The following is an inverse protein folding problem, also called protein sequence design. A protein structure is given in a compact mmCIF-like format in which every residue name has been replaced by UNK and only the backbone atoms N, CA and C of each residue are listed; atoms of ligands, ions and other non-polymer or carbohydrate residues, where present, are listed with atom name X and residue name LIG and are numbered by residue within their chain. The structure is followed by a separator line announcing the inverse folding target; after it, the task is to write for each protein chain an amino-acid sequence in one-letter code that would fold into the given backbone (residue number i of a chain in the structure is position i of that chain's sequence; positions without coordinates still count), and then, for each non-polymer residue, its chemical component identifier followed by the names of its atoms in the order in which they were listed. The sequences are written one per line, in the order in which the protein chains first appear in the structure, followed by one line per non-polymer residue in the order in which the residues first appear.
data_IF_535875791450
#
_entry.id   IF_535875791450
#
_cell.length_a   1.000
_cell.length_b   1.000
_cell.length_c   1.000
_cell.angle_alpha   90.00
_cell.angle_beta   90.00
_cell.angle_gamma   90.00
#
_symmetry.space_group_name_H-M   'P 1'
#
loop_
_entity.id
_entity.type
_entity.pdbx_description
1 polymer ?
#
# COMPACT_ATOMS: atom_id res chain seq x y z
N UNK A 1 15.11 -14.58 25.94
CA UNK A 1 14.68 -13.13 24.43
C UNK A 1 16.39 -12.62 24.18
N UNK A 2 16.38 -12.75 23.14
CA UNK A 2 17.28 -12.22 21.93
C UNK A 2 17.28 -10.97 22.17
N UNK A 3 18.43 -9.47 22.50
CA UNK A 3 18.69 -8.53 22.18
C UNK A 3 18.33 -8.21 20.68
N UNK A 4 17.06 -7.10 20.65
CA UNK A 4 16.78 -7.05 18.81
C UNK A 4 17.78 -6.17 18.42
N UNK A 5 18.73 -6.11 17.65
CA UNK A 5 19.47 -4.71 17.09
C UNK A 5 18.58 -3.95 16.83
N UNK A 6 18.71 -2.95 17.91
CA UNK A 6 18.38 -1.13 16.82
C UNK A 6 19.27 -0.92 16.15
N UNK A 7 18.88 -0.95 14.76
CA UNK A 7 19.40 -0.32 13.99
C UNK A 7 18.82 1.14 13.40
N UNK A 8 20.10 2.22 13.75
CA UNK A 8 19.29 3.46 13.93
C UNK A 8 19.24 4.14 12.21
N UNK A 9 18.78 5.13 12.00
CA UNK A 9 18.97 5.77 10.75
C UNK A 9 20.22 6.41 10.15
N UNK A 10 21.12 6.99 10.96
CA UNK A 10 21.94 7.14 10.62
C UNK A 10 23.08 5.93 10.75
N UNK A 11 22.84 4.83 11.03
CA UNK A 11 23.64 3.06 10.41
C UNK A 11 23.30 2.70 9.49
N UNK A 12 22.37 3.23 8.41
CA UNK A 12 21.98 3.54 7.13
C UNK A 12 22.85 3.85 6.38
N UNK A 13 23.55 3.52 5.27
CA UNK A 13 24.03 3.56 3.94
C UNK A 13 23.05 4.98 3.13
N UNK A 14 24.03 5.77 2.20
CA UNK A 14 22.75 6.45 1.27
C UNK A 14 22.12 5.26 0.29
N UNK A 15 22.26 4.27 0.00
CA UNK A 15 21.06 3.30 -1.10
C UNK A 15 20.65 2.75 -0.16
N UNK A 16 20.57 2.08 1.27
CA UNK A 16 19.72 1.54 1.77
C UNK A 16 18.59 2.34 2.86
N UNK A 17 19.18 4.07 2.34
CA UNK A 17 18.14 4.95 3.36
C UNK A 17 17.25 5.28 2.05
N UNK A 18 17.77 4.96 0.59
CA UNK A 18 17.02 5.46 -0.04
C UNK A 18 15.87 4.68 -0.65
N UNK A 19 16.25 3.08 -0.36
CA UNK A 19 15.48 2.33 -0.24
C UNK A 19 13.94 2.02 0.72
N UNK A 20 14.94 2.42 1.75
CA UNK A 20 13.72 1.82 3.18
C UNK A 20 13.11 3.44 3.18
N UNK A 21 13.34 5.11 2.42
CA UNK A 21 12.44 5.58 2.20
C UNK A 21 11.53 5.81 1.47
N UNK A 22 11.98 5.57 0.30
CA UNK A 22 11.00 5.09 -0.97
C UNK A 22 9.77 4.00 -0.88
N UNK A 23 10.32 2.88 -0.03
CA UNK A 23 9.00 1.61 0.56
C UNK A 23 8.56 2.00 1.36
N UNK A 24 9.24 2.31 2.39
CA UNK A 24 8.07 2.58 3.82
C UNK A 24 7.93 3.76 4.33
N UNK A 25 8.97 4.48 4.30
CA UNK A 25 9.15 5.74 5.09
C UNK A 25 8.68 6.65 5.00
N UNK A 26 8.72 7.35 3.50
CA UNK A 26 7.42 8.45 2.85
C UNK A 26 5.54 7.89 3.45
N UNK A 27 5.26 6.55 2.53
CA UNK A 27 4.33 6.63 2.83
C UNK A 27 3.78 6.59 4.25
N UNK A 28 4.40 5.30 5.27
CA UNK A 28 4.23 5.06 6.81
C UNK A 28 3.95 6.66 7.52
N UNK A 29 4.47 8.09 6.87
CA UNK A 29 5.01 9.08 8.41
C UNK A 29 3.41 9.79 7.14
N UNK A 30 3.43 10.28 6.41
CA UNK A 30 2.71 10.75 5.48
C UNK A 30 0.87 10.11 6.07
N UNK A 31 0.76 8.94 6.52
CA UNK A 31 -0.42 8.34 7.40
C UNK A 31 -0.21 8.82 8.60
N UNK A 32 0.86 8.39 9.37
CA UNK A 32 0.91 9.32 10.71
C UNK A 32 0.86 11.09 10.43
N UNK A 33 1.13 11.50 9.99
CA UNK A 33 0.46 12.72 9.73
C UNK A 33 -1.01 13.20 9.50
N UNK A 34 -1.19 12.21 8.62
CA UNK A 34 -2.72 12.46 8.47
C UNK A 34 -3.48 12.17 9.69
N UNK A 35 -2.91 11.20 10.57
CA UNK A 35 -4.28 10.73 11.48
C UNK A 35 -3.38 11.09 12.88
N UNK A 36 -2.60 11.50 13.18
CA UNK A 36 -2.21 12.85 14.24
C UNK A 36 -1.89 14.17 14.11
N UNK A 37 -2.14 14.72 13.17
CA UNK A 37 -1.27 15.89 12.78
C UNK A 37 -2.43 16.81 12.44
N UNK A 38 -2.91 16.56 10.56
CA UNK A 38 -4.25 16.89 10.26
C UNK A 38 -5.03 18.27 10.50
N UNK A 39 -3.64 19.14 10.33
CA UNK A 39 -4.11 20.62 10.12
C UNK A 39 -5.13 21.33 9.74
N UNK A 40 -5.33 20.94 8.16
CA UNK A 40 -6.09 21.04 7.20
C UNK A 40 -7.91 20.40 7.10
N UNK A 41 -7.51 19.32 8.34
CA UNK A 41 -8.82 19.26 8.55
C UNK A 41 -9.19 17.52 6.98
N UNK A 42 -8.12 18.06 6.57
CA UNK A 42 -8.29 16.62 4.80
C UNK A 42 -9.01 15.71 5.73
N UNK A 43 -8.73 14.65 6.86
CA UNK A 43 -9.20 13.68 7.39
C UNK A 43 -11.04 13.80 7.69
N UNK A 44 -11.66 15.04 7.87
CA UNK A 44 -12.74 14.88 7.72
C UNK A 44 -13.28 14.98 6.06
N UNK A 45 -12.31 15.79 5.30
CA UNK A 45 -13.06 15.81 4.15
C UNK A 45 -12.80 14.61 3.43
N UNK A 46 -11.70 13.76 3.38
CA UNK A 46 -10.79 12.85 2.87
C UNK A 46 -10.28 12.09 3.56
N UNK A 47 -10.57 11.47 4.83
CA UNK A 47 -10.14 10.38 5.57
C UNK A 47 -9.21 9.77 4.88
N UNK A 48 -8.90 9.41 4.12
CA UNK A 48 -8.14 8.36 3.30
C UNK A 48 -7.06 8.81 1.93
N UNK A 49 -6.28 10.26 2.09
CA UNK A 49 -6.20 10.88 1.18
C UNK A 49 -4.89 11.01 2.21
N UNK A 50 -3.91 10.30 2.14
CA UNK A 50 -2.32 10.58 2.85
C UNK A 50 -2.04 11.40 2.35
N UNK A 51 -1.99 11.73 0.88
CA UNK A 51 -0.70 12.24 -0.25
C UNK A 51 -0.53 13.77 0.00
N UNK A 52 -1.74 14.23 0.77
CA UNK A 52 -1.25 16.06 0.68
C UNK A 52 -0.22 15.91 1.76
N UNK A 53 0.04 14.95 2.43
CA UNK A 53 1.62 15.03 3.64
C UNK A 53 2.53 14.14 2.76
N UNK A 54 2.71 14.09 1.57
CA UNK A 54 3.83 13.03 1.17
C UNK A 54 4.87 13.70 0.63
N UNK A 55 4.58 15.04 0.61
CA UNK A 55 5.84 15.96 0.14
C UNK A 55 6.47 16.27 1.56
N UNK A 56 5.94 16.29 2.69
CA UNK A 56 5.85 16.75 4.32
C UNK A 56 7.00 15.64 4.51
N UNK A 57 6.06 14.62 4.52
CA UNK A 57 6.80 12.78 4.97
C UNK A 57 8.02 13.23 4.04
N UNK A 58 8.25 14.03 3.33
CA UNK A 58 9.33 13.35 2.35
C UNK A 58 10.47 14.23 3.35
N UNK A 59 10.47 15.19 3.36
CA UNK A 59 10.91 16.52 3.86
C UNK A 59 11.22 16.18 5.21
N UNK A 60 10.34 15.58 5.86
CA UNK A 60 10.68 15.27 7.75
C UNK A 60 11.73 14.48 7.67
N UNK A 61 11.49 13.09 6.90
CA UNK A 61 12.12 11.64 6.53
C UNK A 61 13.86 12.35 5.97
N UNK A 62 13.70 13.10 5.28
CA UNK A 62 15.30 13.27 4.73
C UNK A 62 15.78 14.28 5.84
N UNK A 63 15.33 15.32 6.56
CA UNK A 63 15.81 16.08 7.44
C UNK A 63 16.13 15.17 8.47
N UNK A 64 15.22 14.01 9.22
CA UNK A 64 15.91 13.20 10.02
C UNK A 64 17.19 12.75 10.08
N UNK A 65 17.48 12.25 8.74
CA UNK A 65 18.66 11.90 7.95
C UNK A 65 19.73 12.51 8.24
N UNK A 66 19.19 13.40 7.72
CA UNK A 66 20.63 14.72 8.04
C UNK A 66 20.99 15.36 9.56
N UNK A 67 19.82 14.61 10.48
CA UNK A 67 20.34 15.46 11.86
C UNK A 67 19.16 15.78 12.41
N UNK A 68 18.16 16.55 11.70
CA UNK A 68 17.47 17.14 12.06
C UNK A 68 16.87 16.74 13.56
N UNK A 69 16.74 17.85 14.74
CA UNK A 69 16.12 17.57 15.93
C UNK A 69 14.75 17.99 16.21
N UNK A 70 14.25 18.12 17.03
CA UNK A 70 12.86 18.24 17.54
C UNK A 70 12.64 20.05 17.54
N UNK A 71 13.94 20.79 17.17
CA UNK A 71 13.25 22.23 17.19
C UNK A 71 13.66 22.40 15.59
N UNK A 72 14.27 21.89 14.75
CA UNK A 72 14.65 21.53 13.26
C UNK A 72 12.91 20.98 12.77
N UNK A 73 12.31 20.31 13.06
CA UNK A 73 10.89 19.61 13.18
C UNK A 73 9.91 20.91 13.33
N UNK A 74 9.91 21.23 14.73
CA UNK A 74 8.75 21.65 14.88
C UNK A 74 8.63 22.91 13.68
N UNK A 75 10.16 24.13 14.02
CA UNK A 75 10.16 24.58 13.05
C UNK A 75 9.60 24.38 11.60
N UNK A 76 10.26 23.54 10.63
CA UNK A 76 9.56 22.94 9.71
C UNK A 76 7.66 22.42 9.59
N UNK A 77 7.45 22.66 10.65
CA UNK A 77 5.93 21.74 10.54
C UNK A 77 4.98 23.46 10.67
N UNK A 78 5.61 24.42 11.57
CA UNK A 78 5.21 25.81 11.77
C UNK A 78 4.78 26.79 10.09
N UNK A 79 6.15 26.57 9.59
CA UNK A 79 6.48 27.29 8.31
C UNK A 79 5.77 26.69 7.31
N UNK A 80 5.36 24.88 7.64
CA UNK A 80 4.15 24.69 6.74
C UNK A 80 2.95 25.10 6.55
N UNK A 81 2.79 25.08 8.15
CA UNK A 81 1.17 25.23 8.47
C UNK A 81 0.99 27.02 8.40
N UNK A 82 2.06 28.13 8.20
CA UNK A 82 1.63 29.30 7.86
C UNK A 82 0.62 29.64 7.03
N UNK A 83 0.16 28.50 5.79
CA UNK A 83 -0.69 28.64 4.42
C UNK A 83 -2.16 28.35 5.05
N UNK A 84 -2.09 27.67 6.43
CA UNK A 84 -3.88 26.73 6.98
C UNK A 84 -4.43 27.80 7.72
N UNK A 85 -5.12 28.89 7.12
CA UNK A 85 -6.11 30.06 7.90
C UNK A 85 -7.07 28.89 8.95
N UNK A 86 -6.46 29.02 10.45
CA UNK A 86 -7.33 28.19 11.79
C UNK A 86 -6.58 26.94 12.27
N UNK A 87 -5.74 27.02 11.48
CA UNK A 87 -4.93 25.41 12.12
C UNK A 87 -3.93 26.14 13.11
N UNK A 88 -4.08 26.31 14.23
CA UNK A 88 -2.92 26.23 15.35
C UNK A 88 -2.39 25.20 16.29
N UNK A 89 -1.05 25.00 15.55
CA UNK A 89 -0.44 23.95 15.55
C UNK A 89 0.35 24.41 17.13
N UNK A 90 -0.20 23.93 18.25
CA UNK A 90 0.50 24.32 19.31
C UNK A 90 1.98 23.24 20.04
N UNK A 91 2.26 23.87 20.76
CA UNK A 91 3.76 23.60 21.39
C UNK A 91 3.13 21.56 21.63
N UNK A 92 2.15 22.28 22.50
CA UNK A 92 1.62 20.45 22.85
C UNK A 92 1.06 19.80 21.57
N UNK A 93 0.86 19.58 20.72
CA UNK A 93 0.79 19.12 19.34
C UNK A 93 1.94 18.86 18.56
N UNK A 94 2.97 19.72 18.85
CA UNK A 94 4.44 19.54 18.41
C UNK A 94 5.34 18.79 19.20
N UNK A 95 5.13 18.03 20.15
CA UNK A 95 5.43 17.36 21.37
C UNK A 95 4.87 15.89 20.93
N UNK A 96 3.83 16.01 20.91
CA UNK A 96 2.99 15.04 20.79
C UNK A 96 3.39 13.87 19.90
N UNK A 97 3.45 14.85 18.33
CA UNK A 97 3.77 13.90 16.93
C UNK A 97 5.53 14.03 16.93
N UNK A 98 6.36 14.53 17.69
CA UNK A 98 7.46 14.09 17.76
C UNK A 98 7.84 12.78 18.63
N UNK A 99 6.88 12.51 19.70
CA UNK A 99 6.84 11.28 20.66
C UNK A 99 6.44 10.72 19.78
N UNK A 100 5.62 10.43 19.07
CA UNK A 100 4.84 9.47 17.86
C UNK A 100 6.42 9.28 16.73
N UNK A 101 6.49 10.09 16.09
CA UNK A 101 7.61 9.90 14.97
C UNK A 101 9.16 9.34 15.70
N UNK A 102 9.44 9.68 16.79
CA UNK A 102 10.97 9.32 17.81
C UNK A 102 10.49 7.74 18.16
N UNK A 103 9.07 6.79 17.87
CA UNK A 103 8.71 5.60 18.30
C UNK A 103 8.61 4.91 17.32
N UNK A 104 8.06 5.69 15.66
CA UNK A 104 7.98 5.11 14.59
C UNK A 104 8.82 4.91 14.02
N UNK A 105 10.18 5.44 13.84
CA UNK A 105 11.15 5.69 13.23
C UNK A 105 12.35 4.17 13.12
N UNK A 106 12.75 4.43 14.91
CA UNK A 106 13.42 3.02 14.80
C UNK A 106 12.71 1.70 14.60
N UNK A 107 11.23 1.69 14.50
CA UNK A 107 10.71 0.76 14.22
C UNK A 107 10.70 0.59 12.93
N UNK A 108 10.02 1.24 11.73
CA UNK A 108 10.12 1.30 10.62
C UNK A 108 11.69 0.97 10.12
N UNK A 109 12.40 1.64 10.92
CA UNK A 109 14.08 1.44 10.13
C UNK A 109 14.11 -0.30 10.11
N UNK A 110 13.80 -1.01 11.67
CA UNK A 110 14.29 -2.46 12.04
C UNK A 110 13.38 -2.97 11.13
N UNK A 111 12.37 -2.79 10.31
CA UNK A 111 11.29 -3.44 10.06
C UNK A 111 11.74 -3.98 8.28
N UNK A 112 12.45 -2.62 8.08
CA UNK A 112 12.92 -2.91 6.66
C UNK A 112 14.11 -3.79 6.42
N UNK A 113 15.03 -3.24 7.59
CA UNK A 113 16.26 -3.65 7.50
C UNK A 113 16.38 -4.97 8.08
N UNK A 114 15.31 -5.50 8.90
CA UNK A 114 15.01 -7.14 9.26
C UNK A 114 14.76 -7.79 7.80
N UNK A 115 13.62 -7.06 6.87
CA UNK A 115 13.35 -7.85 5.67
C UNK A 115 13.80 -7.89 4.60
N UNK A 116 14.96 -6.70 4.32
CA UNK A 116 15.15 -6.88 2.99
C UNK A 116 17.48 -7.51 3.27
N UNK A 117 18.15 -7.09 4.62
CA UNK A 117 19.05 -7.39 4.83
C UNK A 117 19.43 -8.63 5.73
N UNK A 118 18.37 -9.04 7.22
CA UNK A 118 18.66 -10.47 7.20
C UNK A 118 17.91 -11.55 6.69
N UNK A 119 16.84 -11.22 6.08
CA UNK A 119 16.05 -12.83 5.05
C UNK A 119 16.68 -12.49 3.66
N UNK A 120 18.04 -12.40 3.45
CA UNK A 120 18.36 -11.88 2.08
C UNK A 120 17.63 -12.86 1.00
N UNK A 121 17.14 -12.28 -0.44
CA UNK A 121 16.21 -13.26 -1.23
C UNK A 121 14.93 -13.86 -1.08
N UNK A 122 14.25 -12.92 -0.53
CA UNK A 122 12.29 -12.91 -0.81
C UNK A 122 11.48 -11.90 -1.32
N UNK A 123 12.05 -11.03 -2.35
CA UNK A 123 11.15 -10.10 -2.61
C UNK A 123 10.70 -11.30 -3.83
N UNK A 124 9.15 -11.15 -4.40
CA UNK A 124 8.85 -11.67 -5.07
C UNK A 124 9.01 -10.82 -6.92
N UNK A 125 9.87 -11.71 -7.73
CA UNK A 125 10.27 -11.01 -8.53
C UNK A 125 9.10 -10.48 -9.39
N UNK A 126 7.69 -10.83 -9.46
CA UNK A 126 6.96 -10.30 -9.93
C UNK A 126 5.92 -9.40 -9.10
N UNK A 127 5.78 -8.12 -8.94
CA UNK A 127 4.83 -7.39 -9.08
C UNK A 127 3.80 -6.89 -10.37
N UNK A 128 2.33 -7.19 -9.62
CA UNK A 128 1.84 -6.30 -10.40
C UNK A 128 0.64 -5.07 -9.90
N UNK A 129 -0.07 -4.47 -10.58
CA UNK A 129 -0.93 -3.40 -10.32
C UNK A 129 -1.93 -3.89 -11.59
N UNK A 130 -3.36 -4.45 -11.06
CA UNK A 130 -3.72 -4.60 -11.45
C UNK A 130 -5.01 -3.56 -11.20
N UNK A 131 -5.33 -2.82 -12.69
CA UNK A 131 -5.75 -1.43 -12.37
C UNK A 131 -7.22 -0.83 -13.49
N UNK A 132 -8.18 -0.58 -13.25
CA UNK A 132 -9.14 -0.31 -14.15
C UNK A 132 -9.09 1.18 -15.17
N UNK A 133 -8.33 1.94 -14.88
CA UNK A 133 -8.01 3.07 -15.60
C UNK A 133 -7.20 2.69 -16.68
N UNK A 134 -7.59 3.70 -18.08
CA UNK A 134 -6.56 3.47 -18.65
C UNK A 134 -5.21 4.94 -17.84
N UNK A 135 -4.27 4.27 -17.80
CA UNK A 135 -2.94 5.03 -17.34
C UNK A 135 -2.63 6.53 -18.02
N UNK A 136 -3.16 6.16 -19.57
CA UNK A 136 -2.15 7.54 -20.19
C UNK A 136 -3.78 8.55 -20.17
N UNK A 137 -4.81 8.36 -19.21
CA UNK A 137 -5.70 9.35 -19.14
C UNK A 137 -5.56 10.20 -17.67
N UNK A 138 -4.34 9.95 -17.19
CA UNK A 138 -4.20 10.44 -15.68
C UNK A 138 -3.99 11.70 -15.70
N UNK A 139 -4.56 12.41 -14.88
CA UNK A 139 -4.95 14.11 -14.88
C UNK A 139 -3.88 14.25 -13.69
N UNK A 140 -2.54 14.78 -14.17
CA UNK A 140 -1.62 15.51 -12.47
C UNK A 140 -1.13 14.42 -11.74
N UNK A 141 -1.27 12.83 -12.15
CA UNK A 141 -0.52 11.51 -11.34
C UNK A 141 -1.59 11.41 -10.79
N UNK A 142 -3.14 11.75 -10.38
CA UNK A 142 -3.74 11.02 -9.66
C UNK A 142 -4.71 9.90 -10.72
N UNK A 143 -5.19 8.87 -10.51
CA UNK A 143 -5.93 7.59 -11.07
C UNK A 143 -6.96 8.25 -11.14
N UNK A 144 -8.03 9.23 -11.78
CA UNK A 144 -9.27 9.95 -11.58
C UNK A 144 -9.08 10.28 -13.03
N UNK A 145 -9.47 9.34 -14.14
CA UNK A 145 -10.08 9.88 -15.71
C UNK A 145 -11.47 9.93 -15.62
N UNK A 146 -11.80 10.64 -14.15
CA UNK A 146 -13.65 11.13 -14.15
C UNK A 146 -14.59 10.22 -14.50
N UNK A 147 -13.72 8.85 -14.66
CA UNK A 147 -14.83 8.01 -14.16
C UNK A 147 -15.52 7.44 -12.81
N UNK A 148 -15.99 6.44 -12.13
CA UNK A 148 -16.52 5.98 -11.61
C UNK A 148 -15.71 5.58 -10.45
N UNK A 149 -15.72 5.37 -9.30
CA UNK A 149 -14.86 4.78 -8.51
C UNK A 149 -15.12 3.95 -7.19
N UNK A 150 -16.80 3.80 -7.02
CA UNK A 150 -17.31 2.72 -6.40
C UNK A 150 -18.25 2.03 -7.01
N UNK A 151 -18.80 1.16 -5.93
CA UNK A 151 -20.14 0.39 -6.95
C UNK A 151 -21.14 0.94 -6.56
N UNK A 152 -21.20 2.12 -5.87
CA UNK A 152 -22.14 2.98 -5.37
C UNK A 152 -22.36 4.06 -6.52
N UNK A 153 -21.28 3.79 -7.24
CA UNK A 153 -21.78 5.17 -8.85
C UNK A 153 -22.65 4.57 -9.49
N UNK A 154 -23.45 3.10 -9.51
CA UNK A 154 -24.33 2.50 -10.36
C UNK A 154 -25.41 3.11 -10.35
N UNK A 155 -25.61 3.78 -11.78
CA UNK A 155 -27.20 4.66 -12.34
C UNK A 155 -26.30 5.86 -12.46
N UNK A 156 -25.09 6.39 -12.06
CA UNK A 156 -24.14 7.91 -12.38
C UNK A 156 -24.10 8.24 -13.52
N UNK A 157 -23.68 9.07 -13.96
CA UNK A 157 -23.18 9.50 -15.02
C UNK A 157 -22.11 10.31 -15.45
N UNK A 158 -21.14 9.70 -16.17
CA UNK A 158 -19.64 9.92 -16.43
C UNK A 158 -19.51 10.93 -17.86
N UNK A 159 -18.62 11.37 -18.41
CA UNK A 159 -18.64 11.99 -19.50
C UNK A 159 -19.81 11.67 -20.62
N UNK A 160 -21.24 12.01 -19.90
CA UNK A 160 -22.27 11.34 -20.94
C UNK A 160 -22.74 9.71 -21.01
N UNK A 161 -22.07 9.36 -20.39
CA UNK A 161 -22.74 7.81 -19.75
C UNK A 161 -22.78 7.37 -18.68
N UNK A 162 -24.09 6.61 -18.60
CA UNK A 162 -24.64 6.18 -17.38
C UNK A 162 -24.04 4.86 -17.30
N UNK A 163 -23.16 4.99 -16.05
CA UNK A 163 -21.88 3.72 -15.16
C UNK A 163 -23.66 3.16 -14.87
N UNK A 164 -23.29 1.82 -15.59
CA UNK A 164 -24.51 0.82 -15.56
C UNK A 164 -23.97 -0.79 -14.86
N UNK A 165 -24.96 -1.42 -13.90
CA UNK A 165 -24.47 -2.68 -13.11
C UNK A 165 -24.01 -3.84 -14.14
N UNK A 166 -24.34 -3.63 -15.22
CA UNK A 166 -23.19 -4.98 -16.50
C UNK A 166 -21.85 -4.29 -16.63
N UNK A 167 -21.74 -2.44 -16.63
CA UNK A 167 -19.88 -2.72 -16.76
C UNK A 167 -19.41 -2.72 -15.56
N UNK A 168 -19.87 -2.59 -13.98
CA UNK A 168 -19.75 -2.66 -13.02
C UNK A 168 -19.25 -4.12 -12.98
N UNK A 169 -19.92 -5.08 -13.53
CA UNK A 169 -19.94 -6.81 -13.51
C UNK A 169 -18.81 -7.05 -14.18
N UNK A 170 -18.62 -6.43 -15.11
CA UNK A 170 -17.61 -6.63 -16.17
C UNK A 170 -16.39 -6.44 -15.71
N UNK A 171 -15.76 -5.15 -15.53
CA UNK A 171 -15.29 -4.90 -14.19
C UNK A 171 -14.69 -5.68 -13.24
N UNK A 172 -15.18 -6.19 -12.34
CA UNK A 172 -15.35 -7.20 -11.16
C UNK A 172 -14.96 -8.22 -11.85
N UNK A 173 -15.41 -9.27 -12.99
CA UNK A 173 -15.31 -10.16 -13.61
C UNK A 173 -13.80 -10.01 -14.00
N UNK A 174 -13.11 -9.06 -14.67
CA UNK A 174 -11.97 -9.02 -15.39
C UNK A 174 -10.96 -9.11 -14.09
N UNK A 175 -11.28 -8.61 -13.28
CA UNK A 175 -10.40 -8.12 -11.71
C UNK A 175 -10.07 -10.00 -11.64
N UNK A 176 -11.27 -10.85 -11.03
CA UNK A 176 -11.55 -12.14 -10.51
C UNK A 176 -10.83 -13.02 -11.89
N UNK A 177 -11.04 -13.14 -13.09
CA UNK A 177 -10.61 -13.82 -13.66
C UNK A 177 -8.77 -13.90 -14.28
N UNK A 178 -8.62 -12.66 -13.79
CA UNK A 178 -7.10 -12.15 -13.85
C UNK A 178 -6.40 -12.54 -12.93
N UNK A 179 -6.77 -12.51 -11.42
CA UNK A 179 -6.22 -12.90 -10.41
C UNK A 179 -6.69 -14.76 -9.97
N UNK A 180 -7.66 -14.80 -11.02
CA UNK A 180 -7.68 -16.66 -10.99
C UNK A 180 -6.25 -17.40 -12.15
N UNK A 181 -6.44 -16.83 -12.71
CA UNK A 181 -4.98 -17.26 -13.76
C UNK A 181 -3.88 -17.17 -13.83
N UNK A 182 -3.75 -15.59 -12.77
CA UNK A 182 -2.54 -15.50 -11.63
C UNK A 182 -1.87 -16.54 -10.49
N UNK A 183 -2.71 -16.74 -9.67
CA UNK A 183 -2.94 -17.78 -8.58
C UNK A 183 -3.00 -19.01 -9.53
N UNK A 184 -3.09 -19.89 -10.63
CA UNK A 184 -3.55 -21.38 -11.13
C UNK A 184 -1.69 -20.84 -11.88
N UNK A 185 -1.08 -19.93 -12.67
CA UNK A 185 0.02 -19.78 -12.93
C UNK A 185 1.33 -20.23 -11.81
N UNK A 186 0.84 -19.41 -11.14
CA UNK A 186 1.95 -19.55 -9.52
C UNK A 186 1.63 -20.68 -8.76
N UNK A 187 1.05 -21.23 -9.35
CA UNK A 187 0.42 -22.39 -8.55
C UNK A 187 0.07 -22.43 -7.07
N UNK A 188 -0.39 -21.34 -6.84
CA UNK A 188 -0.93 -20.60 -5.62
C UNK A 188 -2.31 -21.45 -4.96
N UNK A 189 -2.50 -22.32 -4.26
CA UNK A 189 -3.84 -23.28 -4.08
C UNK A 189 -4.45 -22.74 -2.65
N UNK A 190 -3.23 -22.44 -1.71
CA UNK A 190 -4.47 -22.39 -0.48
C UNK A 190 -3.50 -21.27 -0.19
N UNK A 191 -4.47 -19.93 0.73
CA UNK A 191 -4.34 -18.96 1.29
C UNK A 191 -4.15 -18.56 2.47
N UNK A 192 -3.78 -17.58 3.16
CA UNK A 192 -4.41 -16.81 4.43
C UNK A 192 -4.60 -15.65 4.25
N UNK A 193 -5.93 -15.48 5.67
CA UNK A 193 -6.82 -13.93 5.55
C UNK A 193 -5.25 -13.32 6.52
N UNK A 194 -4.86 -12.23 6.40
CA UNK A 194 -4.43 -11.18 7.30
C UNK A 194 -5.07 -10.86 8.53
N UNK A 195 -6.44 -10.87 8.44
CA UNK A 195 -7.43 -10.52 10.00
C UNK A 195 -7.85 -12.15 10.95
N UNK A 196 -7.47 -13.08 9.68
CA UNK A 196 -7.63 -14.36 10.34
C UNK A 196 -6.49 -15.83 9.87
N UNK A 197 -5.46 -15.37 10.83
CA UNK A 197 -4.12 -15.88 10.26
C UNK A 197 -3.92 -17.64 10.66
N UNK A 198 -5.62 -18.26 11.20
CA UNK A 198 -5.52 -19.08 11.91
C UNK A 198 -6.06 -20.34 10.69
N UNK A 199 -6.62 -19.61 9.92
CA UNK A 199 -6.93 -20.45 8.92
C UNK A 199 -6.65 -20.34 7.33
N UNK A 200 -6.61 -21.61 6.58
CA UNK A 200 -6.67 -20.98 5.20
C UNK A 200 -7.77 -21.85 4.26
N UNK A 201 -7.92 -20.88 3.21
CA UNK A 201 -8.99 -20.90 2.44
C UNK A 201 -8.38 -20.99 1.10
N UNK A 202 -9.46 -21.77 0.22
CA UNK A 202 -8.82 -21.70 -1.29
C UNK A 202 -8.87 -21.30 -1.81
N UNK A 203 -8.79 -21.21 -3.10
CA UNK A 203 -8.76 -20.05 -4.17
C UNK A 203 -9.81 -19.87 -4.92
N UNK A 204 -10.97 -20.67 -4.90
CA UNK A 204 -12.58 -20.31 -5.05
C UNK A 204 -12.89 -19.46 -3.79
N UNK A 205 -12.59 -19.61 -2.51
CA UNK A 205 -13.18 -18.58 -1.27
C UNK A 205 -12.59 -17.36 -1.42
N UNK A 206 -10.67 -17.47 -1.78
CA UNK A 206 -10.34 -16.25 -2.00
C UNK A 206 -11.00 -15.23 -3.21
N UNK A 207 -11.43 -16.03 -4.41
CA UNK A 207 -11.71 -15.01 -4.97
C UNK A 207 -12.97 -14.32 -4.43
N UNK A 208 -14.32 -15.37 -3.97
CA UNK A 208 -15.51 -14.70 -3.00
C UNK A 208 -14.91 -13.40 -2.37
N UNK A 209 -13.91 -13.58 -1.30
CA UNK A 209 -13.72 -12.35 -0.90
C UNK A 209 -13.13 -11.48 -1.07
N UNK A 210 -12.49 -11.41 -2.32
CA UNK A 210 -11.81 -10.37 -3.65
C UNK A 210 -13.34 -9.75 -4.02
N UNK A 211 -14.10 -10.42 -4.37
CA UNK A 211 -15.43 -10.25 -4.43
C UNK A 211 -15.88 -8.88 -3.82
N UNK A 212 -16.49 -9.46 -2.30
CA UNK A 212 -16.50 -8.63 -1.75
C UNK A 212 -16.06 -7.42 -1.15
N UNK A 213 -14.63 -7.64 -1.14
CA UNK A 213 -13.69 -6.38 -1.35
C UNK A 213 -14.25 -4.94 -2.16
N UNK A 214 -14.17 -5.85 -3.47
CA UNK A 214 -15.04 -4.69 -4.38
C UNK A 214 -16.16 -4.28 -4.48
N UNK A 215 -16.78 -4.92 -3.65
CA UNK A 215 -18.23 -4.45 -3.80
C UNK A 215 -18.38 -3.66 -2.98
N UNK A 216 -16.93 -3.19 -1.52
CA UNK A 216 -17.65 -2.47 -0.35
C UNK A 216 -18.16 -3.45 0.80
N UNK A 217 -18.12 -4.71 0.48
CA UNK A 217 -19.12 -5.29 1.34
C UNK A 217 -18.53 -5.37 3.06
N UNK A 218 -16.90 -5.32 2.35
CA UNK A 218 -16.31 -5.33 3.66
C UNK A 218 -15.18 -4.21 3.75
N UNK A 219 -15.09 -3.77 4.68
CA UNK A 219 -13.65 -2.41 4.84
C UNK A 219 -12.82 -2.69 4.27
N UNK A 220 -11.95 -1.51 3.72
CA UNK A 220 -11.08 -1.34 2.64
C UNK A 220 -9.81 -2.12 3.51
N UNK A 221 -8.81 -2.75 2.69
CA UNK A 221 -7.09 -3.28 3.15
C UNK A 221 -7.25 -4.71 3.02
N UNK A 222 -7.89 -5.10 2.83
CA UNK A 222 -7.74 -6.74 2.68
C UNK A 222 -6.96 -7.02 1.52
N UNK A 223 -5.88 -8.13 2.48
CA UNK A 223 -4.86 -8.81 3.08
C UNK A 223 -4.82 -10.64 2.36
N UNK A 224 -4.40 -11.42 1.83
CA UNK A 224 -3.93 -12.90 1.14
C UNK A 224 -3.24 -12.92 0.60
N UNK A 225 -2.18 -13.70 1.66
CA UNK A 225 -0.74 -14.63 1.05
C UNK A 225 -0.84 -16.05 0.86
N UNK A 226 -0.35 -16.86 -0.05
CA UNK A 226 -0.60 -17.80 0.08
C UNK A 226 0.02 -18.61 1.42
N UNK A 227 -0.19 -19.78 1.26
CA UNK A 227 0.25 -20.53 2.53
C UNK A 227 1.58 -20.47 2.79
N UNK A 228 2.90 -20.66 1.96
CA UNK A 228 3.96 -20.58 1.29
C UNK A 228 4.67 -19.21 1.14
N UNK A 229 3.55 -18.28 0.83
CA UNK A 229 3.75 -16.36 1.00
C UNK A 229 4.76 -16.53 -0.05
N UNK A 230 4.52 -17.42 -1.49
CA UNK A 230 5.36 -17.27 -2.75
C UNK A 230 3.94 -16.20 -3.72
N UNK A 231 3.13 -16.13 -3.09
CA UNK A 231 1.84 -15.24 -3.86
C UNK A 231 0.71 -14.46 -2.90
N UNK A 232 0.37 -13.09 -3.26
CA UNK A 232 -0.14 -12.29 -2.60
C UNK A 232 -1.00 -11.27 -3.03
N UNK A 233 -2.45 -11.25 -2.60
CA UNK A 233 -3.32 -10.05 -2.87
C UNK A 233 -4.03 -9.46 -2.24
N UNK A 234 -3.40 -8.22 -2.67
CA UNK A 234 -4.40 -6.89 -1.65
C UNK A 234 -5.12 -6.00 -2.86
N UNK A 235 -6.60 -5.75 -2.04
CA UNK A 235 -7.75 -5.12 -2.92
C UNK A 235 -7.26 -3.70 -2.07
N UNK A 236 -6.69 -2.96 -2.92
CA UNK A 236 -6.68 -0.86 -2.15
C UNK A 236 -8.34 -0.78 -3.26
N UNK A 237 -8.14 0.85 -2.70
CA UNK A 237 -8.83 1.91 -3.42
C UNK A 237 -9.46 1.90 -4.54
N UNK A 238 -10.51 2.06 -5.03
CA UNK A 238 -10.58 2.29 -6.42
C UNK A 238 -10.13 1.22 -7.60
N UNK A 239 -10.21 0.14 -7.21
CA UNK A 239 -10.51 -0.85 -8.10
C UNK A 239 -8.76 -1.44 -8.15
N UNK A 240 -7.60 -0.89 -7.18
CA UNK A 240 -7.12 -1.26 -7.07
C UNK A 240 -7.12 -2.60 -6.75
N UNK A 241 -6.29 -3.52 -7.65
CA UNK A 241 -5.75 -4.99 -7.29
C UNK A 241 -3.95 -5.09 -7.33
N UNK A 242 -3.46 -5.62 -6.29
CA UNK A 242 -2.26 -5.47 -6.23
C UNK A 242 -1.51 -7.04 -6.10
N UNK A 243 -1.01 -7.44 -6.94
CA UNK A 243 -0.96 -9.31 -7.36
C UNK A 243 0.86 -9.32 -7.20
N UNK A 244 1.33 -10.41 -6.25
CA UNK A 244 2.83 -10.51 -6.09
C UNK A 244 2.88 -12.00 -6.61
N UNK A 245 4.00 -12.49 -7.00
CA UNK A 245 4.22 -13.72 -7.10
C UNK A 245 5.78 -14.25 -7.59
N UNK A 246 6.15 -15.55 -7.19
CA UNK A 246 7.60 -15.66 -7.11
C UNK A 246 7.61 -16.03 -8.97
N UNK A 247 6.47 -16.35 -9.80
CA UNK A 247 6.65 -16.49 -10.44
C UNK A 247 5.85 -15.37 -12.06
N UNK A 248 6.47 -15.27 -12.64
CA UNK A 248 5.99 -14.00 -13.66
C UNK A 248 4.92 -14.71 -14.42
N UNK A 249 3.33 -13.65 -13.82
CA UNK A 249 2.13 -14.33 -14.20
C UNK A 249 1.97 -13.91 -15.85
N UNK A 250 2.53 -14.46 -16.71
CA UNK A 250 2.46 -14.12 -17.79
C UNK A 250 1.01 -13.79 -18.48
N UNK A 251 0.21 -15.12 -18.14
CA UNK A 251 -0.67 -15.70 -18.83
C UNK A 251 -2.21 -14.91 -17.82
N UNK A 252 -1.60 -14.50 -16.92
CA UNK A 252 -2.52 -13.51 -16.28
C UNK A 252 -2.32 -12.36 -16.39
N UNK A 253 -1.55 -11.53 -16.83
CA UNK A 253 -1.15 -10.32 -17.19
C UNK A 253 -1.91 -9.92 -18.54
N UNK A 254 -2.08 -11.48 -19.92
CA UNK A 254 -2.87 -11.46 -20.76
C UNK A 254 -4.30 -11.54 -20.40
N UNK A 255 -5.01 -11.90 -19.66
CA UNK A 255 -6.12 -12.34 -19.62
C UNK A 255 -6.64 -10.61 -19.16
N UNK A 256 -5.77 -10.11 -18.35
CA UNK A 256 -5.94 -8.81 -17.31
C UNK A 256 -6.09 -7.57 -18.60
N UNK A 257 -5.19 -7.93 -19.55
CA UNK A 257 -5.41 -6.87 -20.72
C UNK A 257 -6.34 -7.17 -21.71
N UNK A 258 -6.53 -8.42 -21.74
CA UNK A 258 -7.56 -8.89 -22.85
C UNK A 258 -8.98 -8.61 -22.40
N UNK A 259 -9.29 -8.28 -20.89
CA UNK A 259 -10.17 -7.94 -20.07
C UNK A 259 -10.67 -6.61 -20.42
N UNK A 260 -9.71 -5.67 -20.78
CA UNK A 260 -9.53 -4.27 -20.42
C UNK A 260 -9.15 -3.34 -19.36
N UNK A 261 -8.44 -4.48 -18.48
CA UNK A 261 -7.46 -3.42 -17.29
C UNK A 261 -6.44 -3.56 -17.82
N UNK A 262 -5.48 -2.84 -16.94
CA UNK A 262 -4.36 -2.01 -17.30
C UNK A 262 -3.52 -2.57 -16.05
N UNK A 263 -2.40 -3.83 -16.74
CA UNK A 263 -1.68 -4.04 -15.44
C UNK A 263 -0.26 -3.10 -15.78
N UNK A 264 0.08 -3.02 -14.46
CA UNK A 264 1.26 -1.97 -14.83
C UNK A 264 2.17 -3.07 -13.49
N UNK A 265 3.28 -3.41 -13.74
CA UNK A 265 4.41 -4.10 -13.94
C UNK A 265 5.19 -2.69 -12.87
N UNK A 266 5.22 -3.41 -11.20
CA UNK A 266 5.83 -2.66 -10.38
C UNK A 266 7.26 -2.96 -10.19
N UNK A 267 7.91 -1.63 -10.20
CA UNK A 267 9.55 -1.57 -9.49
C UNK A 267 9.74 -1.99 -8.07
N UNK A 268 9.84 -3.21 -7.72
CA UNK A 268 9.80 -3.90 -6.05
C UNK A 268 8.71 -4.37 -5.40
N UNK A 269 8.49 -4.93 -4.22
CA UNK A 269 8.00 -5.50 -3.73
C UNK A 269 6.24 -4.49 -3.61
N UNK A 270 5.17 -4.61 -3.29
CA UNK A 270 3.65 -3.66 -3.12
C UNK A 270 4.21 -2.81 -1.71
N UNK A 271 3.62 -1.71 -1.92
CA UNK A 271 3.39 -1.19 -0.76
C UNK A 271 2.79 -1.20 0.44
N UNK A 272 2.08 -2.40 0.19
CA UNK A 272 1.31 -3.24 1.45
C UNK A 272 1.80 -4.51 2.01
N UNK A 273 3.25 -4.93 1.70
CA UNK A 273 4.06 -6.25 2.20
C UNK A 273 4.35 -5.78 3.77
N UNK A 274 3.32 -6.93 4.74
CA UNK A 274 3.55 -6.36 6.10
C UNK A 274 4.42 -7.68 6.61
N UNK A 275 5.30 -7.34 7.61
CA UNK A 275 6.62 -7.68 7.81
C UNK A 275 5.84 -9.82 8.79
N UNK A 276 4.53 -10.06 8.85
CA UNK A 276 4.97 -11.43 9.19
C UNK A 276 4.98 -12.39 7.85
N UNK A 277 4.53 -12.07 6.69
CA UNK A 277 4.65 -12.45 5.77
C UNK A 277 6.09 -13.06 5.07
N UNK A 278 7.38 -12.31 5.52
CA UNK A 278 8.17 -12.62 4.95
C UNK A 278 8.62 -13.50 5.90
N UNK A 279 8.53 -14.01 6.94
CA UNK A 279 9.54 -14.49 8.34
C UNK A 279 9.30 -15.67 8.65
N UNK A 280 8.88 -16.48 7.92
CA UNK A 280 8.93 -18.05 7.84
C UNK A 280 9.53 -18.62 6.90
N UNK A 281 10.91 -19.67 7.67
CA UNK A 281 11.64 -20.30 7.24
C UNK A 281 10.95 -21.15 6.18
N UNK A 282 11.66 -21.71 4.79
CA UNK A 282 10.85 -22.75 4.10
C UNK A 282 11.00 -24.05 4.59
N UNK A 283 9.87 -25.04 5.19
CA UNK A 283 10.18 -26.28 5.50
C UNK A 283 10.28 -26.74 3.99
N UNK A 284 11.25 -26.79 3.68
CA UNK A 284 11.64 -28.38 2.58
C UNK A 284 13.01 -28.77 3.06
N UNK A 285 13.25 -29.55 3.63
CA UNK A 285 14.07 -30.53 3.76
C UNK A 285 13.55 -31.78 3.95
N UNK A 286 12.75 -32.76 3.33
CA UNK A 286 12.82 -33.92 2.76
C UNK A 286 11.87 -34.36 1.56
#
# INVERSE_FOLDING_TARGET
MADIPVVRLHDLTKDEFARWSSAHGYAELAQLLLFRWDPDGVANDYPISALDYHSEAQSIVLGLWMGDDREVFARRLRNNNRFAPGSFLTDESIEELWGHLTRWLPLSIFRWWHEFMVEGLRALPFHCHLIKYDPDRSVNGHYDDGSWTAISDVGREFDGIVFTMDDYLATERAHLDSLRAMAVESGATRFRVESDRSSTIGLDELLDQVRAALREEQGSGYWWSSEDLDFYVNVGYDYHVYVGSRVDCVEGLQVASGAGLHPRLGDGPSPYLTTEVAARPSLRAS
#
